data_IF_857146639986
#
_entry.id   IF_857146639986
#
_cell.length_a   1.000
_cell.length_b   1.000
_cell.length_c   1.000
_cell.angle_alpha   90.00
_cell.angle_beta   90.00
_cell.angle_gamma   90.00
#
_symmetry.space_group_name_H-M   'P 1'
#
loop_
_entity.id
_entity.type
_entity.pdbx_description
1 polymer ?
#
# COMPACT_ATOMS: atom_id res chain seq x y z
N UNK A 1 2.64 -9.63 15.44
CA UNK A 1 2.74 -8.53 14.74
C UNK A 1 2.76 -8.43 13.25
N UNK A 2 1.95 -7.96 12.46
CA UNK A 2 1.71 -7.89 11.39
C UNK A 2 3.29 -7.56 10.77
N UNK A 3 4.04 -7.95 9.90
CA UNK A 3 4.91 -7.82 9.32
C UNK A 3 4.75 -6.83 8.21
N UNK A 4 6.19 -5.87 7.72
CA UNK A 4 6.41 -5.35 6.53
C UNK A 4 5.77 -6.30 5.23
N UNK A 5 5.73 -7.26 5.45
CA UNK A 5 5.65 -8.36 4.06
C UNK A 5 4.11 -8.69 4.29
N UNK A 6 4.00 -9.29 5.00
CA UNK A 6 2.30 -9.23 5.42
C UNK A 6 1.33 -8.60 5.04
N UNK A 7 1.64 -7.13 5.52
CA UNK A 7 1.05 -5.84 5.18
C UNK A 7 1.05 -5.73 3.63
N UNK A 8 1.89 -5.20 2.70
CA UNK A 8 2.19 -5.72 1.53
C UNK A 8 1.61 -6.95 0.50
N UNK A 9 1.61 -8.03 0.88
CA UNK A 9 0.66 -9.54 0.61
C UNK A 9 -1.05 -9.14 0.49
N UNK A 10 -0.72 -9.07 1.80
CA UNK A 10 -2.50 -8.51 1.84
C UNK A 10 -2.98 -7.46 1.14
N UNK A 11 -2.33 -6.35 0.38
CA UNK A 11 -2.53 -5.15 0.05
C UNK A 11 -2.59 -5.49 -1.65
N UNK A 12 -1.68 -6.04 -2.04
CA UNK A 12 -0.93 -7.04 -3.19
C UNK A 12 -2.46 -7.55 -3.53
N UNK A 13 -3.05 -8.84 -2.72
CA UNK A 13 -4.16 -9.67 -3.10
C UNK A 13 -5.10 -9.13 -2.98
N UNK A 14 -5.52 -8.18 -2.60
CA UNK A 14 -6.77 -7.12 -3.03
C UNK A 14 -6.80 -6.28 -3.89
N UNK A 15 -6.02 -6.05 -4.74
CA UNK A 15 -5.65 -5.26 -5.58
C UNK A 15 -5.90 -6.45 -7.16
N UNK A 16 -5.04 -7.59 -6.57
CA UNK A 16 -5.26 -8.60 -7.68
C UNK A 16 -6.85 -9.17 -8.09
N UNK A 17 -7.21 -9.01 -6.79
CA UNK A 17 -9.41 -9.21 -6.70
C UNK A 17 -9.92 -8.24 -7.14
N UNK A 18 -9.24 -7.24 -7.58
CA UNK A 18 -9.81 -5.58 -8.53
C UNK A 18 -10.50 -4.83 -7.37
N UNK A 19 -10.29 -4.83 -5.91
CA UNK A 19 -10.06 -3.60 -5.16
C UNK A 19 -9.26 -2.91 -5.55
N UNK A 20 -10.00 -0.96 -5.74
CA UNK A 20 -9.15 -0.27 -5.74
C UNK A 20 -8.26 0.03 -4.47
N UNK A 21 -6.64 0.56 -4.73
CA UNK A 21 -5.93 1.01 -3.56
C UNK A 21 -6.65 1.23 -2.24
N UNK A 22 -7.38 2.76 -2.55
CA UNK A 22 -8.06 2.98 -1.29
C UNK A 22 -9.29 1.93 -0.55
N UNK A 23 -9.73 1.29 -1.20
CA UNK A 23 -11.04 0.24 -0.99
C UNK A 23 -10.12 -1.05 -0.24
N UNK A 24 -8.94 -1.59 -0.39
CA UNK A 24 -8.06 -2.35 -0.18
C UNK A 24 -7.58 -2.21 1.19
N UNK A 25 -7.11 -0.50 1.48
CA UNK A 25 -6.32 -0.14 2.94
C UNK A 25 -7.64 0.10 3.57
N UNK A 26 -8.93 0.22 3.48
CA UNK A 26 -9.86 0.61 4.39
C UNK A 26 -10.44 -1.00 4.42
N UNK A 27 -10.23 -2.08 3.82
CA UNK A 27 -10.66 -3.12 4.02
C UNK A 27 -9.77 -3.83 5.25
N UNK A 28 -8.15 -3.41 5.46
CA UNK A 28 -7.41 -3.65 5.95
C UNK A 28 -7.45 -3.22 7.60
N UNK A 29 -7.89 -1.72 7.42
CA UNK A 29 -7.88 -1.13 8.58
C UNK A 29 -9.03 -1.72 9.27
N UNK A 30 -10.51 -2.41 8.81
CA UNK A 30 -11.06 -2.27 9.23
C UNK A 30 -11.20 -4.00 10.23
N UNK A 31 -10.21 -4.97 9.23
CA UNK A 31 -9.92 -6.08 9.54
C UNK A 31 -8.66 -6.46 10.46
N UNK A 32 -8.15 -5.36 10.56
CA UNK A 32 -6.77 -5.26 11.77
C UNK A 32 -7.10 -4.01 12.34
N UNK A 33 -7.02 -4.18 13.98
CA UNK A 33 -6.87 -2.43 14.62
C UNK A 33 -5.86 -2.49 14.78
N UNK A 34 -4.67 -2.79 14.59
CA UNK A 34 -3.20 -2.54 14.84
C UNK A 34 -2.88 -1.84 13.59
N UNK A 35 -3.22 -2.39 12.25
CA UNK A 35 -3.12 -1.83 11.14
C UNK A 35 -3.78 -0.44 10.92
N UNK A 36 -4.80 -0.39 11.50
CA UNK A 36 -5.90 1.28 11.63
C UNK A 36 -4.83 2.83 11.85
N UNK A 37 -4.28 2.55 12.52
CA UNK A 37 -3.45 3.65 12.82
C UNK A 37 -2.68 4.15 11.63
N UNK A 38 -1.77 3.08 10.79
CA UNK A 38 -0.93 3.31 9.98
C UNK A 38 -1.47 3.66 8.65
N UNK A 39 -2.52 2.99 8.47
CA UNK A 39 -3.46 2.94 7.47
C UNK A 39 -4.43 4.15 7.12
N UNK A 40 -4.98 4.85 8.38
CA UNK A 40 -5.33 5.85 8.09
C UNK A 40 -4.71 6.95 7.78
N UNK A 41 -3.33 6.81 7.89
CA UNK A 41 -2.14 8.19 8.13
C UNK A 41 -1.98 7.89 6.39
N UNK A 42 -1.87 6.68 5.37
CA UNK A 42 -1.70 6.32 4.43
C UNK A 42 -3.17 7.24 3.49
N UNK A 43 -4.05 6.83 4.14
CA UNK A 43 -5.09 7.33 3.60
C UNK A 43 -5.44 9.13 3.33
N UNK A 44 -5.18 9.35 4.46
CA UNK A 44 -5.16 11.01 4.47
C UNK A 44 -3.99 11.43 3.44
N UNK A 45 -2.62 10.77 2.87
CA UNK A 45 -1.84 11.39 2.70
C UNK A 45 -2.08 11.07 1.28
N UNK A 46 -3.09 9.87 0.48
CA UNK A 46 -3.71 9.96 -0.74
C UNK A 46 -5.16 10.96 -0.89
N UNK A 47 -5.62 11.42 -0.14
CA UNK A 47 -6.73 12.06 0.23
C UNK A 47 -5.80 13.51 -0.30
N UNK A 48 -4.85 13.72 0.28
CA UNK A 48 -4.62 15.46 -0.11
C UNK A 48 -3.29 15.00 -1.60
N UNK A 49 -4.00 14.48 -2.52
CA UNK A 49 -3.18 14.10 -3.70
C UNK A 49 -1.21 13.68 -3.62
N UNK A 50 -1.31 13.21 -2.57
CA UNK A 50 0.53 12.52 -1.79
C UNK A 50 0.27 11.06 -2.84
N UNK A 51 1.42 10.58 -3.35
CA UNK A 51 1.54 9.30 -4.12
C UNK A 51 1.80 8.33 -2.74
N UNK A 52 1.23 7.37 -3.22
CA UNK A 52 0.90 5.90 -2.63
C UNK A 52 2.94 5.65 -1.74
N UNK A 53 3.45 5.63 -2.86
CA UNK A 53 5.03 5.35 -2.72
C UNK A 53 5.65 6.32 -1.58
N UNK A 54 4.97 7.74 -1.72
CA UNK A 54 5.30 8.81 -0.80
C UNK A 54 4.83 8.37 0.84
N UNK A 55 3.70 7.73 0.90
CA UNK A 55 2.69 7.36 2.19
C UNK A 55 3.21 6.52 2.66
N UNK A 56 3.93 5.26 2.14
CA UNK A 56 4.24 4.47 2.72
C UNK A 56 5.74 4.08 2.94
N UNK A 57 6.64 5.40 2.88
CA UNK A 57 7.99 5.70 2.68
C UNK A 57 8.94 5.21 4.28
N UNK A 58 8.04 5.53 5.32
CA UNK A 58 8.46 4.66 6.94
C UNK A 58 8.69 3.66 6.78
N UNK A 59 7.71 2.95 5.60
CA UNK A 59 7.29 1.78 6.05
C UNK A 59 8.15 0.44 4.97
N UNK A 60 9.31 1.14 4.44
CA UNK A 60 9.73 0.51 3.26
C UNK A 60 10.82 1.18 2.77
N UNK A 61 12.15 0.20 2.81
CA UNK A 61 13.54 0.26 2.09
C UNK A 61 13.66 1.46 0.79
N UNK A 62 14.55 2.12 0.86
CA UNK A 62 14.78 2.81 -0.75
C UNK A 62 14.61 2.58 -1.82
N UNK A 63 14.97 0.82 -2.20
CA UNK A 63 14.66 0.15 -2.96
C UNK A 63 13.01 0.09 -3.44
N UNK A 64 12.88 -0.54 -2.52
CA UNK A 64 11.33 -1.12 -2.70
C UNK A 64 10.31 0.83 -3.03
N UNK A 65 10.79 1.89 -2.27
CA UNK A 65 10.47 3.02 -2.62
C UNK A 65 10.52 3.41 -4.20
N UNK A 66 11.22 3.22 -4.40
CA UNK A 66 11.87 3.26 -6.22
C UNK A 66 11.31 2.95 -6.71
N UNK A 67 11.19 1.23 -6.91
CA UNK A 67 10.47 0.33 -7.29
C UNK A 67 8.41 0.69 -7.14
N UNK A 68 8.16 0.85 -6.00
CA UNK A 68 6.61 1.40 -5.73
C UNK A 68 6.42 2.75 -6.66
N UNK A 69 7.01 3.96 -6.58
CA UNK A 69 7.61 4.95 -7.21
C UNK A 69 7.12 5.11 -9.27
N UNK A 70 7.95 4.05 -9.62
CA UNK A 70 8.21 3.28 -11.08
C UNK A 70 7.40 2.91 -11.47
N UNK A 71 6.92 1.97 -10.40
CA UNK A 71 5.29 0.86 -10.68
C UNK A 71 3.82 2.02 -10.93
N UNK A 72 3.80 2.92 -10.06
CA UNK A 72 2.94 3.89 -9.66
C UNK A 72 2.87 5.17 -11.04
N UNK A 73 4.27 5.58 -11.48
CA UNK A 73 4.14 6.54 -12.56
C UNK A 73 3.76 5.58 -13.92
N UNK A 74 3.82 5.02 -13.68
CA UNK A 74 3.84 3.39 -15.10
C UNK A 74 2.49 3.13 -14.92
N UNK A 75 1.77 2.95 -14.01
CA UNK A 75 0.25 2.57 -14.15
C UNK A 75 0.04 0.96 -13.68
N UNK A 76 1.32 0.44 -13.40
CA UNK A 76 2.21 -0.76 -13.41
C UNK A 76 2.00 -1.65 -12.08
N UNK A 77 1.20 -0.97 -10.82
CA UNK A 77 1.16 -1.43 -9.59
C UNK A 77 1.07 -2.95 -9.56
N UNK A 78 0.73 -3.56 -10.95
CA UNK A 78 0.27 -4.88 -10.73
C UNK A 78 1.40 -5.75 -10.77
N UNK A 79 2.96 -5.44 -11.07
CA UNK A 79 3.83 -5.42 -11.26
C UNK A 79 4.70 -6.02 -10.05
N UNK A 80 4.45 -5.36 -8.87
CA UNK A 80 5.18 -5.37 -7.65
C UNK A 80 5.30 -6.10 -6.83
N UNK A 81 4.34 -7.05 -6.96
CA UNK A 81 3.60 -8.10 -6.03
C UNK A 81 3.28 -9.52 -6.45
N UNK A 82 4.63 -9.32 -7.99
CA UNK A 82 4.46 -11.02 -8.21
C UNK A 82 6.19 -11.83 -8.59
N UNK A 83 6.66 -11.47 -7.89
CA UNK A 83 8.34 -11.68 -7.56
C UNK A 83 8.69 -12.32 -6.02
#
# INVERSE_FOLDING_TARGET
MATQAEFFNTLANLLKSGFSLTAALKFMAETDNHLKKGVVQIMKSLETGSDFSRAVRPLIDTQAYYQLMIAETHGSLKMFYGS
#
